data_IF_921356256592
#
_entry.id   IF_921356256592
#
_cell.length_a   1.000
_cell.length_b   1.000
_cell.length_c   1.000
_cell.angle_alpha   90.00
_cell.angle_beta   90.00
_cell.angle_gamma   90.00
#
_symmetry.space_group_name_H-M   'P 1'
#
loop_
_entity.id
_entity.type
_entity.pdbx_description
1 polymer ?
#
# COMPACT_ATOMS: atom_id res chain seq x y z
N UNK A 1 -45.31 8.57 12.58
CA UNK A 1 -44.21 8.65 11.39
C UNK A 1 -43.46 9.39 11.34
N UNK A 2 -42.08 8.63 12.23
CA UNK A 2 -41.44 9.75 12.10
C UNK A 2 -40.41 9.43 10.90
N UNK A 3 -40.20 10.45 10.22
CA UNK A 3 -39.10 10.00 9.47
C UNK A 3 -37.81 10.68 10.01
N UNK A 4 -36.73 9.05 9.62
CA UNK A 4 -35.42 8.97 9.83
C UNK A 4 -34.61 10.17 9.23
N UNK A 5 -34.11 11.23 10.09
CA UNK A 5 -33.00 12.19 9.47
C UNK A 5 -31.61 11.22 9.15
N UNK A 6 -31.91 11.13 7.65
CA UNK A 6 -30.30 10.50 7.26
C UNK A 6 -29.43 11.79 7.36
N UNK A 7 -28.79 11.94 8.31
CA UNK A 7 -27.56 13.14 8.56
C UNK A 7 -27.19 13.53 6.95
N UNK A 8 -27.23 14.57 6.18
CA UNK A 8 -25.83 14.76 5.46
C UNK A 8 -24.67 14.20 5.72
N UNK A 9 -24.11 13.32 4.64
CA UNK A 9 -22.58 12.98 5.17
C UNK A 9 -21.99 14.05 5.44
N UNK A 10 -20.73 13.92 6.05
CA UNK A 10 -19.69 14.93 6.73
C UNK A 10 -19.24 15.13 5.21
N UNK A 11 -18.06 15.84 5.30
CA UNK A 11 -17.50 16.28 3.87
C UNK A 11 -16.34 15.21 3.83
N UNK A 12 -15.86 14.50 5.02
CA UNK A 12 -14.69 13.59 5.07
C UNK A 12 -15.36 12.27 4.22
N UNK A 13 -16.82 11.77 4.63
CA UNK A 13 -17.56 10.59 4.01
C UNK A 13 -17.54 10.68 2.45
N UNK A 14 -18.07 12.09 1.97
CA UNK A 14 -18.08 11.92 0.59
C UNK A 14 -16.50 12.04 -0.13
N UNK A 15 -15.50 12.66 0.09
CA UNK A 15 -14.20 12.36 -0.10
C UNK A 15 -13.70 10.65 0.08
N UNK A 16 -13.50 10.14 1.43
CA UNK A 16 -13.69 9.06 1.70
C UNK A 16 -14.26 7.93 -0.07
N UNK A 17 -16.14 8.41 0.18
CA UNK A 17 -16.87 7.69 -1.12
C UNK A 17 -15.51 8.01 -2.42
N UNK A 18 -15.64 8.67 -2.68
CA UNK A 18 -15.21 9.13 -4.09
C UNK A 18 -13.74 8.44 -4.17
N UNK A 19 -12.80 8.61 -3.13
CA UNK A 19 -11.54 8.05 -3.00
C UNK A 19 -11.64 6.25 -3.35
N UNK A 20 -12.52 5.94 -2.78
CA UNK A 20 -13.31 4.32 -3.14
C UNK A 20 -13.27 3.95 -4.28
N UNK A 21 -14.39 4.50 -4.41
CA UNK A 21 -15.24 4.72 -6.47
C UNK A 21 -13.84 4.83 -6.87
N UNK A 22 -12.60 5.58 -6.87
CA UNK A 22 -11.57 6.04 -7.91
C UNK A 22 -10.71 4.45 -8.16
N UNK A 23 -10.40 4.11 -6.68
CA UNK A 23 -9.62 3.14 -6.12
C UNK A 23 -10.12 1.66 -6.80
N UNK A 24 -11.71 1.51 -7.02
CA UNK A 24 -12.45 0.56 -7.27
C UNK A 24 -12.31 0.42 -9.33
N UNK A 25 -12.94 1.35 -10.11
CA UNK A 25 -13.62 2.09 -10.53
C UNK A 25 -12.25 1.98 -11.56
N UNK A 26 -11.58 2.91 -11.33
CA UNK A 26 -10.36 3.81 -12.28
C UNK A 26 -10.53 5.18 -12.75
N UNK A 27 -9.98 5.85 -13.14
CA UNK A 27 -9.52 6.87 -13.90
C UNK A 27 -9.09 7.01 -15.21
N UNK A 28 -9.90 7.57 -16.04
CA UNK A 28 -9.77 7.72 -17.28
C UNK A 28 -9.24 9.21 -17.13
N UNK A 29 -8.17 9.13 -18.09
CA UNK A 29 -6.80 10.71 -17.96
C UNK A 29 -6.78 10.94 -19.54
N UNK A 30 -7.17 12.13 -19.79
CA UNK A 30 -7.22 12.93 -21.42
C UNK A 30 -5.66 13.24 -21.62
N UNK A 31 -4.43 13.30 -20.60
CA UNK A 31 -3.11 13.96 -20.94
C UNK A 31 -2.94 12.63 -19.96
N UNK A 32 -1.60 12.51 -20.89
CA UNK A 32 -0.57 11.20 -20.15
C UNK A 32 -0.15 11.95 -18.88
N UNK A 33 -0.40 11.06 -17.57
CA UNK A 33 0.53 11.10 -16.18
C UNK A 33 1.53 10.63 -16.51
N UNK A 34 2.11 11.01 -15.29
CA UNK A 34 3.36 9.88 -14.63
C UNK A 34 2.86 9.02 -14.02
N UNK A 35 2.72 7.53 -14.99
CA UNK A 35 2.70 6.18 -13.80
C UNK A 35 3.98 5.83 -13.63
N UNK A 36 3.15 5.05 -12.27
CA UNK A 36 4.28 4.20 -11.52
C UNK A 36 4.93 3.56 -12.64
N UNK A 37 6.60 3.45 -13.15
CA UNK A 37 7.36 2.89 -14.06
C UNK A 37 8.51 1.92 -13.55
N UNK A 38 7.81 1.53 -12.07
CA UNK A 38 8.52 0.28 -11.37
C UNK A 38 8.31 0.40 -10.10
N UNK A 39 9.17 -0.60 -9.30
CA UNK A 39 9.07 -1.07 -8.39
C UNK A 39 7.67 -2.16 -7.20
N UNK A 40 7.30 -1.94 -6.18
CA UNK A 40 6.29 -2.61 -5.62
C UNK A 40 4.64 -2.12 -6.38
N UNK A 41 4.17 -3.03 -5.95
CA UNK A 41 2.95 -3.06 -6.05
C UNK A 41 2.51 -2.81 -7.68
N UNK A 42 1.13 -2.20 -7.95
CA UNK A 42 0.59 -2.32 -9.64
C UNK A 42 1.52 -1.12 -10.16
N UNK A 43 2.22 -1.39 -11.18
CA UNK A 43 2.85 -0.52 -12.21
C UNK A 43 2.23 0.75 -13.10
N UNK A 44 0.86 0.48 -13.31
CA UNK A 44 -0.32 1.16 -13.87
C UNK A 44 -1.15 1.80 -13.39
N UNK A 45 -0.74 2.28 -11.82
CA UNK A 45 -1.63 3.33 -11.36
C UNK A 45 -1.24 4.70 -11.04
N UNK A 46 -1.99 6.08 -11.72
CA UNK A 46 -1.58 7.22 -11.62
C UNK A 46 -1.52 7.33 -10.21
N UNK A 47 -0.73 8.54 -9.41
CA UNK A 47 -0.47 9.25 -8.07
C UNK A 47 -1.15 10.30 -8.38
N UNK A 48 -1.88 10.93 -7.55
CA UNK A 48 -2.61 12.30 -7.24
C UNK A 48 -3.36 12.45 -6.01
N UNK A 49 -3.38 14.07 -5.66
CA UNK A 49 -3.98 14.68 -4.60
C UNK A 49 -5.73 14.69 -5.31
N UNK A 50 -6.25 14.28 -4.38
CA UNK A 50 -7.78 15.03 -5.03
C UNK A 50 -8.36 15.31 -3.51
N UNK A 51 -8.59 16.82 -3.53
CA UNK A 51 -9.01 17.61 -2.25
C UNK A 51 -8.00 17.51 -1.48
N UNK A 52 -6.85 17.57 -1.72
CA UNK A 52 -5.47 17.35 -0.58
C UNK A 52 -5.27 16.03 -0.10
N UNK A 53 -5.97 15.32 -0.73
CA UNK A 53 -5.65 13.61 -0.22
C UNK A 53 -5.18 12.80 -0.99
N UNK A 54 -4.03 12.22 -1.19
CA UNK A 54 -3.38 11.61 -1.42
C UNK A 54 -3.59 10.09 -2.26
N UNK A 55 -3.90 9.80 -3.13
CA UNK A 55 -4.62 8.56 -3.36
C UNK A 55 -4.07 8.35 -4.74
N UNK A 56 -3.85 6.59 -4.92
CA UNK A 56 -3.02 5.71 -6.34
C UNK A 56 -4.51 5.61 -6.26
N UNK A 57 -4.52 5.42 -7.90
CA UNK A 57 -5.80 5.08 -8.97
C UNK A 57 -5.54 4.53 -10.18
N UNK A 58 -6.13 3.53 -10.12
CA UNK A 58 -5.87 2.71 -11.67
C UNK A 58 -5.92 3.87 -12.80
N UNK A 59 -5.19 3.86 -13.60
CA UNK A 59 -5.33 4.36 -15.23
C UNK A 59 -4.75 3.76 -16.21
N UNK A 60 -4.23 3.04 -16.37
CA UNK A 60 -3.82 1.59 -16.92
C UNK A 60 -4.99 0.73 -17.21
N UNK A 61 -4.98 0.17 -16.37
CA UNK A 61 -5.96 -1.20 -16.01
C UNK A 61 -6.88 -0.88 -17.10
N UNK A 62 -7.85 -2.12 -17.73
CA UNK A 62 -8.53 -2.35 -18.93
C UNK A 62 -9.92 -1.90 -18.27
N UNK A 63 -10.14 -1.88 -17.01
CA UNK A 63 -12.10 -1.32 -16.32
C UNK A 63 -11.56 0.20 -16.51
N UNK A 64 -9.95 0.74 -16.30
CA UNK A 64 -9.86 2.06 -15.94
C UNK A 64 -10.48 2.94 -17.80
N UNK A 65 -10.33 2.68 -18.44
CA UNK A 65 -10.63 3.15 -19.99
C UNK A 65 -12.11 2.65 -19.79
N UNK A 66 -12.64 2.40 -19.18
CA UNK A 66 -14.33 2.53 -19.39
C UNK A 66 -14.93 2.97 -17.63
N UNK A 67 -14.06 3.81 -17.12
CA UNK A 67 -14.54 4.31 -15.77
C UNK A 67 -15.37 5.68 -15.79
N UNK A 68 -16.50 6.15 -15.18
CA UNK A 68 -17.49 7.13 -15.54
C UNK A 68 -16.66 8.33 -15.28
N UNK A 69 -15.59 8.14 -14.52
CA UNK A 69 -14.13 8.99 -13.63
C UNK A 69 -13.47 9.41 -14.98
N UNK A 70 -13.27 10.55 -15.11
CA UNK A 70 -12.50 11.69 -16.06
C UNK A 70 -11.71 12.97 -15.04
N UNK A 71 -10.39 12.43 -15.60
CA UNK A 71 -9.55 13.74 -15.08
C UNK A 71 -9.14 14.56 -16.16
N UNK A 72 -9.49 15.98 -16.05
CA UNK A 72 -9.17 16.95 -16.56
C UNK A 72 -8.79 17.96 -16.37
N UNK A 73 -7.87 18.61 -17.11
CA UNK A 73 -7.10 19.94 -17.18
C UNK A 73 -7.84 20.83 -16.72
N UNK A 74 -7.74 22.03 -16.09
CA UNK A 74 -8.51 23.85 -16.16
C UNK A 74 -7.52 24.64 -16.47
N UNK A 75 -8.35 25.72 -16.23
CA UNK A 75 -7.21 26.80 -16.39
C UNK A 75 -6.81 27.01 -15.33
N UNK A 76 -6.80 26.63 -14.32
CA UNK A 76 -6.02 27.03 -12.91
C UNK A 76 -5.69 25.59 -12.34
N UNK A 77 -5.13 23.98 -12.52
CA UNK A 77 -5.10 22.96 -12.13
C UNK A 77 -5.65 22.13 -12.72
N UNK A 78 -6.04 20.60 -12.08
CA UNK A 78 -7.11 19.85 -12.63
C UNK A 78 -8.33 19.31 -11.77
N UNK A 79 -8.89 18.41 -12.37
CA UNK A 79 -10.32 18.50 -11.50
C UNK A 79 -10.82 16.54 -11.90
N UNK A 80 -11.59 16.00 -11.42
CA UNK A 80 -12.07 14.65 -11.24
C UNK A 80 -13.67 15.37 -11.71
N UNK A 81 -13.87 14.46 -12.62
CA UNK A 81 -15.54 14.79 -12.96
C UNK A 81 -15.92 13.31 -13.57
N UNK A 82 -17.34 13.17 -13.39
CA UNK A 82 -18.15 12.41 -13.76
C UNK A 82 -19.23 12.49 -14.55
N UNK A 83 -19.93 12.12 -15.80
CA UNK A 83 -20.96 12.49 -16.30
C UNK A 83 -21.39 14.29 -16.09
N UNK A 84 -20.11 14.56 -16.58
CA UNK A 84 -19.88 16.10 -16.93
C UNK A 84 -19.86 16.90 -15.66
N UNK A 85 -20.08 16.57 -15.04
CA UNK A 85 -20.06 17.02 -13.24
C UNK A 85 -18.56 17.06 -12.95
N UNK A 86 -18.10 18.30 -11.95
CA UNK A 86 -17.28 18.61 -11.39
C UNK A 86 -17.13 18.05 -10.14
N UNK A 87 -16.49 17.09 -9.42
CA UNK A 87 -16.30 16.10 -8.18
C UNK A 87 -15.56 16.65 -7.10
N UNK A 88 -14.40 17.03 -7.60
CA UNK A 88 -13.08 17.29 -6.49
C UNK A 88 -11.99 17.88 -7.63
N UNK A 89 -11.08 18.94 -6.80
CA UNK A 89 -9.96 19.24 -7.43
C UNK A 89 -8.57 18.09 -6.99
N UNK A 90 -8.44 18.14 -8.37
CA UNK A 90 -7.16 17.15 -8.79
C UNK A 90 -5.29 17.49 -8.81
N UNK A 91 -4.69 17.18 -8.17
CA UNK A 91 -3.59 17.33 -8.41
C UNK A 91 -2.53 15.81 -9.12
N UNK A 92 -1.99 15.92 -10.21
CA UNK A 92 -1.42 14.92 -10.58
C UNK A 92 0.21 14.94 -9.60
N UNK A 93 0.83 13.67 -9.37
CA UNK A 93 1.99 13.67 -8.74
C UNK A 93 2.71 14.10 -9.90
N UNK A 94 4.11 14.87 -9.98
CA UNK A 94 5.04 15.30 -10.46
C UNK A 94 5.88 13.90 -11.10
N UNK A 95 6.87 14.34 -11.80
CA UNK A 95 7.80 13.41 -11.90
C UNK A 95 8.71 13.48 -11.18
N UNK A 96 9.53 12.16 -10.38
CA UNK A 96 10.62 12.58 -9.72
C UNK A 96 11.80 13.01 -10.69
N UNK A 97 12.39 14.28 -10.19
CA UNK A 97 13.62 14.40 -10.49
C UNK A 97 14.78 13.80 -10.49
N UNK A 98 14.85 12.54 -9.34
CA UNK A 98 16.03 11.88 -9.31
C UNK A 98 15.90 10.22 -10.65
N UNK A 99 14.60 10.49 -10.51
CA UNK A 99 14.38 9.67 -12.26
C UNK A 99 15.64 10.08 -13.25
N UNK A 100 15.62 10.80 -13.51
CA UNK A 100 17.08 11.46 -14.29
C UNK A 100 18.34 10.66 -14.07
N UNK A 101 18.77 10.43 -13.00
CA UNK A 101 19.91 9.67 -12.50
C UNK A 101 20.12 8.18 -13.01
N UNK A 102 21.55 8.32 -13.16
CA UNK A 102 22.00 6.73 -12.63
C UNK A 102 23.00 6.04 -11.70
N UNK A 103 22.84 4.97 -11.42
CA UNK A 103 24.09 4.74 -10.77
C UNK A 103 25.93 4.63 -11.64
N UNK A 104 26.81 4.41 -10.92
CA UNK A 104 28.31 4.64 -11.41
C UNK A 104 28.03 3.58 -12.90
N UNK A 105 27.34 2.30 -12.75
CA UNK A 105 27.27 1.00 -13.82
C UNK A 105 26.18 1.24 -14.34
N UNK A 106 25.23 2.70 -14.57
CA UNK A 106 24.87 3.06 -16.13
C UNK A 106 22.91 2.44 -15.17
N UNK A 107 22.85 2.12 -14.31
CA UNK A 107 21.58 1.48 -13.76
C UNK A 107 20.10 2.86 -13.61
N UNK A 108 19.24 2.86 -14.23
CA UNK A 108 18.69 4.10 -14.06
C UNK A 108 18.10 4.30 -12.69
N UNK A 109 17.76 4.91 -11.67
CA UNK A 109 17.52 5.08 -10.56
C UNK A 109 15.45 4.54 -9.94
N UNK A 110 14.79 5.40 -11.22
CA UNK A 110 13.43 4.55 -11.65
C UNK A 110 13.50 3.43 -11.51
N UNK A 111 14.70 2.55 -11.99
CA UNK A 111 14.37 1.12 -11.83
C UNK A 111 14.66 0.29 -10.81
N UNK A 112 15.44 0.96 -9.74
CA UNK A 112 16.01 0.76 -8.40
C UNK A 112 14.58 0.92 -7.39
N UNK A 113 14.02 2.01 -7.68
CA UNK A 113 12.80 2.73 -6.71
C UNK A 113 12.10 3.84 -7.09
N UNK A 114 10.82 3.56 -6.64
CA UNK A 114 9.81 4.72 -7.22
C UNK A 114 9.84 5.27 -6.25
N UNK A 115 9.29 6.59 -6.24
CA UNK A 115 8.57 7.49 -4.96
C UNK A 115 6.74 7.55 -5.44
N UNK A 116 6.46 7.06 -4.45
CA UNK A 116 5.19 6.65 -3.93
C UNK A 116 4.50 7.58 -3.14
N UNK A 117 4.41 8.93 -3.93
CA UNK A 117 4.36 10.30 -3.36
C UNK A 117 5.56 11.05 -2.44
N UNK A 118 5.47 10.50 -1.05
CA UNK A 118 6.74 10.43 -0.41
C UNK A 118 7.46 9.55 -0.05
N UNK A 119 6.93 8.70 -0.35
CA UNK A 119 7.92 7.13 -0.11
C UNK A 119 8.35 7.18 -0.94
N UNK A 120 10.04 6.47 -0.02
CA UNK A 120 10.81 6.02 -1.65
C UNK A 120 10.38 4.20 -1.26
N UNK A 121 9.74 3.52 -2.33
CA UNK A 121 9.21 2.30 -2.64
C UNK A 121 10.00 1.55 -3.43
N UNK A 122 10.45 -0.03 -3.04
CA UNK A 122 11.73 -0.71 -3.67
C UNK A 122 10.70 -2.08 -3.31
N UNK A 123 10.94 -2.99 -4.77
CA UNK A 123 10.83 -4.31 -4.52
C UNK A 123 12.49 -5.06 -4.51
N UNK A 124 12.96 -5.42 -3.31
CA UNK A 124 14.41 -5.16 -3.06
C UNK A 124 15.17 -6.63 -4.08
N UNK A 125 14.01 -8.02 -3.85
CA UNK A 125 14.11 -8.81 -4.69
C UNK A 125 12.78 -8.84 -5.58
N UNK A 126 13.28 -8.63 -6.84
CA UNK A 126 12.20 -8.59 -7.54
C UNK A 126 11.84 -10.23 -8.10
N UNK A 127 11.98 -11.38 -8.07
CA UNK A 127 12.15 -12.79 -8.32
C UNK A 127 11.28 -13.54 -6.79
N UNK A 128 10.01 -14.44 -7.23
CA UNK A 128 10.07 -14.59 -5.82
C UNK A 128 9.82 -16.14 -6.21
N UNK A 129 10.28 -17.06 -5.27
CA UNK A 129 9.99 -18.78 -5.09
C UNK A 129 8.52 -19.34 -5.76
N UNK A 130 7.88 -18.67 -5.65
CA UNK A 130 6.46 -19.16 -5.68
C UNK A 130 6.15 -18.65 -7.39
N UNK A 131 6.86 -17.35 -7.82
CA UNK A 131 5.87 -17.10 -8.79
C UNK A 131 6.09 -17.99 -10.17
N UNK A 132 5.45 -18.29 -11.58
CA UNK A 132 5.30 -19.34 -12.25
C UNK A 132 5.16 -20.92 -11.35
N UNK A 133 4.25 -20.90 -10.45
CA UNK A 133 4.66 -22.00 -9.99
C UNK A 133 2.72 -22.39 -9.53
N UNK A 134 2.40 -23.31 -8.98
CA UNK A 134 1.36 -23.89 -8.19
C UNK A 134 1.55 -23.05 -6.54
N UNK A 135 2.14 -22.13 -6.40
CA UNK A 135 2.33 -21.89 -5.49
C UNK A 135 2.30 -20.18 -5.22
N UNK A 136 2.04 -20.08 -6.63
CA UNK A 136 1.92 -18.43 -6.60
C UNK A 136 0.85 -17.54 -6.09
N UNK A 137 0.73 -16.71 -5.94
CA UNK A 137 -0.23 -15.96 -5.62
C UNK A 137 -0.98 -15.25 -6.40
N UNK A 138 -2.23 -15.32 -6.97
CA UNK A 138 -2.75 -15.22 -8.43
C UNK A 138 -3.31 -13.69 -8.32
N UNK A 139 -2.79 -12.41 -7.60
CA UNK A 139 -3.13 -11.28 -7.49
C UNK A 139 -1.76 -10.63 -7.52
N UNK A 140 -0.89 -11.41 -7.46
CA UNK A 140 0.60 -10.79 -7.81
C UNK A 140 0.86 -10.69 -9.17
N UNK A 141 1.88 -9.32 -9.58
CA UNK A 141 2.26 -9.16 -11.22
C UNK A 141 3.65 -8.83 -10.71
N UNK A 142 4.73 -9.60 -9.88
CA UNK A 142 5.91 -9.26 -9.44
C UNK A 142 6.73 -9.61 -10.57
N UNK A 143 6.53 -10.74 -11.04
CA UNK A 143 7.32 -11.17 -12.32
C UNK A 143 6.75 -10.22 -13.50
N UNK A 144 5.73 -9.72 -14.09
CA UNK A 144 5.49 -8.93 -14.94
C UNK A 144 6.30 -7.53 -14.69
N UNK A 145 6.20 -7.10 -13.78
CA UNK A 145 6.83 -5.83 -14.02
C UNK A 145 8.83 -5.81 -14.09
N UNK A 146 8.84 -7.21 -13.75
CA UNK A 146 10.02 -7.77 -14.24
C UNK A 146 10.43 -7.56 -15.59
N UNK A 147 9.43 -8.91 -16.38
CA UNK A 147 9.44 -8.54 -17.71
C UNK A 147 9.72 -7.97 -18.40
N UNK A 148 8.80 -6.70 -18.45
CA UNK A 148 8.25 -5.53 -19.17
C UNK A 148 9.58 -4.58 -18.87
N UNK A 149 10.75 -4.69 -18.10
CA UNK A 149 11.94 -3.63 -18.15
C UNK A 149 11.78 -2.92 -17.39
N UNK A 150 10.88 -2.60 -16.43
CA UNK A 150 10.35 -1.89 -15.57
C UNK A 150 11.19 -1.56 -14.10
N UNK A 151 11.69 -2.77 -13.96
CA UNK A 151 12.64 -3.04 -12.65
C UNK A 151 13.67 -3.88 -12.69
N UNK A 152 14.49 -3.95 -12.36
CA UNK A 152 16.04 -4.60 -12.27
C UNK A 152 15.67 -6.09 -10.96
N UNK A 153 16.20 -7.29 -11.52
CA UNK A 153 16.23 -8.86 -10.47
C UNK A 153 16.04 -8.32 -9.48
N UNK A 154 17.34 -7.91 -9.06
CA UNK A 154 17.31 -7.43 -7.66
C UNK A 154 18.50 -6.40 -7.12
N UNK A 155 18.10 -5.82 -6.30
CA UNK A 155 18.85 -4.22 -5.61
C UNK A 155 19.61 -4.42 -4.68
N UNK A 156 20.97 -4.15 -4.48
CA UNK A 156 21.88 -4.20 -3.83
C UNK A 156 21.74 -2.96 -2.80
N UNK A 157 21.94 -3.46 -1.27
CA UNK A 157 21.77 -2.21 -0.12
C UNK A 157 22.75 -0.83 -0.84
N UNK A 158 23.77 -0.78 -1.43
CA UNK A 158 24.28 0.59 -1.97
C UNK A 158 23.38 1.12 -2.88
N UNK A 159 22.84 0.47 -3.86
CA UNK A 159 21.77 0.94 -5.25
C UNK A 159 20.81 1.61 -3.91
N UNK A 160 20.01 0.79 -3.25
CA UNK A 160 19.29 1.73 -2.49
C UNK A 160 19.16 3.04 -1.45
N UNK A 161 20.13 2.95 -0.88
CA UNK A 161 20.99 4.03 -0.34
C UNK A 161 21.36 4.70 -0.86
N UNK A 162 21.91 4.68 -2.28
CA UNK A 162 22.03 5.72 -3.19
C UNK A 162 20.71 6.55 -4.04
N UNK A 163 19.96 5.84 -4.15
CA UNK A 163 18.57 6.30 -4.72
C UNK A 163 17.67 7.24 -3.17
N UNK A 164 18.13 6.58 -1.87
CA UNK A 164 17.11 6.79 -0.89
C UNK A 164 17.29 8.28 -0.84
N UNK A 165 18.89 8.93 -1.38
CA UNK A 165 19.32 9.82 -0.64
C UNK A 165 18.78 10.85 -1.87
N UNK A 166 18.95 10.75 -2.83
CA UNK A 166 18.90 11.46 -3.99
C UNK A 166 17.73 11.95 -3.72
N UNK A 167 16.42 10.94 -3.88
CA UNK A 167 14.82 11.14 -3.26
C UNK A 167 14.57 11.73 -2.11
N UNK A 168 14.86 11.87 -1.20
CA UNK A 168 15.33 12.88 -0.41
C UNK A 168 15.28 13.81 -0.23
N UNK A 169 16.53 14.03 -1.09
CA UNK A 169 17.36 15.71 -1.30
C UNK A 169 17.06 16.43 -2.49
N UNK A 170 16.60 15.88 -3.27
CA UNK A 170 15.80 15.97 -4.58
C UNK A 170 14.26 16.29 -4.48
N UNK A 171 14.07 15.21 -4.36
CA UNK A 171 12.26 15.24 -4.30
C UNK A 171 11.47 14.72 -2.87
N UNK A 172 11.70 15.50 -1.72
CA UNK A 172 11.40 15.13 -0.44
C UNK A 172 10.70 14.32 0.31
N UNK A 173 11.35 12.96 0.17
CA UNK A 173 11.11 11.99 0.56
C UNK A 173 11.20 11.85 1.92
N UNK A 174 9.95 11.51 2.78
CA UNK A 174 10.16 11.37 3.90
C UNK A 174 10.12 9.80 4.74
N UNK A 175 10.04 8.83 4.25
CA UNK A 175 10.20 7.44 4.70
C UNK A 175 10.87 6.21 2.98
N UNK A 176 10.87 5.06 3.58
CA UNK A 176 10.94 3.90 2.59
C UNK A 176 10.47 3.05 3.07
N UNK A 177 9.85 2.32 1.69
CA UNK A 177 8.80 1.03 2.05
C UNK A 177 10.08 -0.05 1.31
N UNK A 178 10.42 -0.75 1.49
CA UNK A 178 11.43 -2.09 1.09
C UNK A 178 10.18 -3.21 1.29
N UNK A 179 9.80 -3.97 0.23
CA UNK A 179 9.72 -5.63 -0.09
C UNK A 179 10.25 -6.22 -0.65
N UNK A 180 10.19 -7.58 -0.40
CA UNK A 180 10.83 -8.82 -1.07
C UNK A 180 9.98 -9.38 -1.93
N UNK A 181 10.48 -9.62 -2.98
CA UNK A 181 9.81 -11.24 -3.17
C UNK A 181 10.34 -12.41 -2.59
N UNK A 182 9.71 -13.40 -1.96
CA UNK A 182 9.64 -14.75 -0.83
C UNK A 182 10.78 -15.67 -1.50
N UNK A 183 11.70 -15.52 -0.90
CA UNK A 183 12.83 -16.53 -1.20
C UNK A 183 12.68 -17.98 -0.61
N UNK A 184 13.53 -19.02 -1.33
CA UNK A 184 13.76 -20.24 -0.98
C UNK A 184 14.51 -20.36 0.51
N UNK A 185 14.76 -19.25 1.38
CA UNK A 185 15.78 -19.58 2.55
C UNK A 185 14.72 -19.53 3.84
N UNK A 186 14.91 -20.45 4.79
CA UNK A 186 14.38 -20.23 6.20
C UNK A 186 14.04 -18.99 6.36
N UNK A 187 14.00 -17.78 6.14
CA UNK A 187 14.45 -16.49 7.10
C UNK A 187 13.36 -15.76 5.72
N UNK A 188 13.20 -16.58 4.30
CA UNK A 188 12.18 -16.19 2.88
C UNK A 188 12.77 -14.45 2.68
N UNK A 189 13.76 -13.93 2.67
CA UNK A 189 14.70 -12.90 2.71
C UNK A 189 14.42 -11.53 3.15
N UNK A 190 13.64 -12.30 4.48
CA UNK A 190 13.66 -11.18 5.67
C UNK A 190 14.90 -10.14 5.65
N UNK A 191 15.85 -10.91 6.06
CA UNK A 191 17.59 -10.38 6.89
C UNK A 191 18.03 -9.93 5.53
N UNK A 192 17.66 -10.31 4.19
CA UNK A 192 18.55 -9.79 3.10
C UNK A 192 17.40 -7.99 2.51
N UNK A 193 15.86 -8.37 2.63
CA UNK A 193 15.38 -6.78 3.04
C UNK A 193 15.70 -5.36 3.69
N UNK A 194 15.85 -6.29 5.42
CA UNK A 194 16.26 -5.66 6.44
C UNK A 194 17.38 -4.86 6.49
N UNK A 195 18.99 -5.72 5.34
CA UNK A 195 20.32 -5.07 5.22
C UNK A 195 19.43 -3.94 4.54
N UNK A 196 18.95 -4.27 3.26
CA UNK A 196 18.71 -3.00 2.22
C UNK A 196 18.12 -1.89 2.86
N UNK A 197 17.30 -2.17 4.33
CA UNK A 197 16.78 -0.90 5.07
C UNK A 197 17.52 -0.40 5.94
N UNK A 198 18.37 -0.91 6.48
CA UNK A 198 19.68 -0.75 7.48
C UNK A 198 20.05 0.22 6.21
N UNK A 199 20.65 -0.21 4.93
CA UNK A 199 21.54 0.86 4.44
C UNK A 199 21.18 2.06 3.80
N UNK A 200 19.61 1.83 3.87
CA UNK A 200 18.52 3.37 3.50
C UNK A 200 18.81 4.05 4.64
N UNK A 201 18.72 3.60 6.21
CA UNK A 201 18.28 4.12 7.05
C UNK A 201 19.64 5.00 7.38
N UNK A 202 20.96 4.44 7.27
CA UNK A 202 22.19 4.47 7.89
C UNK A 202 22.48 5.48 6.85
N UNK A 203 22.63 5.71 5.05
CA UNK A 203 22.49 6.59 4.37
C UNK A 203 21.72 7.79 4.13
N UNK A 204 20.54 7.58 4.52
CA UNK A 204 19.41 8.93 4.08
C UNK A 204 18.60 9.56 5.06
N UNK A 205 18.64 8.95 6.12
CA UNK A 205 18.21 8.99 7.60
C UNK A 205 16.63 8.84 7.77
N UNK A 206 16.04 8.28 6.18
CA UNK A 206 15.23 7.76 6.63
C UNK A 206 14.51 7.03 7.67
N UNK A 207 13.34 6.63 8.22
CA UNK A 207 12.44 5.62 8.77
C UNK A 207 12.01 4.80 7.35
N UNK A 208 12.63 3.56 7.89
CA UNK A 208 12.30 2.34 7.08
C UNK A 208 11.32 1.24 7.13
N UNK A 209 10.36 1.44 6.48
CA UNK A 209 9.30 0.02 6.65
C UNK A 209 10.01 -1.48 5.79
N UNK A 210 10.26 -2.44 6.06
CA UNK A 210 10.46 -3.71 5.75
C UNK A 210 9.09 -4.83 5.56
N UNK A 211 8.77 -5.15 4.38
CA UNK A 211 7.52 -6.39 4.30
C UNK A 211 8.38 -7.51 3.92
N UNK A 212 7.99 -8.63 4.45
CA UNK A 212 8.39 -9.90 4.28
C UNK A 212 7.52 -11.20 4.84
N UNK A 213 7.36 -12.28 4.55
CA UNK A 213 6.57 -13.18 4.90
C UNK A 213 6.72 -13.92 6.29
N UNK A 214 6.25 -14.30 7.47
CA UNK A 214 6.78 -14.54 9.06
C UNK A 214 7.78 -16.02 8.18
N UNK A 215 8.83 -15.72 8.75
CA UNK A 215 10.26 -16.95 8.94
C UNK A 215 9.59 -18.06 9.77
N UNK A 216 10.24 -18.75 8.91
CA UNK A 216 10.30 -20.37 9.69
C UNK A 216 10.74 -20.16 10.90
N UNK A 217 11.81 -19.59 11.22
CA UNK A 217 12.00 -19.03 12.51
C UNK A 217 11.80 -17.78 13.27
N UNK A 218 10.55 -17.55 13.72
CA UNK A 218 9.97 -15.89 14.53
C UNK A 218 11.53 -15.27 15.04
N UNK A 219 12.56 -15.64 15.61
CA UNK A 219 13.92 -14.80 16.45
C UNK A 219 14.49 -14.19 15.06
N UNK A 220 14.39 -14.29 13.87
CA UNK A 220 14.51 -13.72 12.61
C UNK A 220 13.79 -12.12 12.52
N UNK A 221 12.72 -12.22 12.90
CA UNK A 221 11.91 -10.52 13.24
C UNK A 221 12.80 -9.31 14.14
N UNK A 222 12.95 -10.17 15.60
CA UNK A 222 13.71 -9.72 16.04
C UNK A 222 15.24 -8.94 15.98
N UNK A 223 15.63 -9.67 15.32
CA UNK A 223 17.04 -9.39 14.11
C UNK A 223 16.58 -8.58 13.21
N UNK A 224 15.54 -8.33 12.42
CA UNK A 224 15.31 -7.59 11.51
C UNK A 224 14.83 -6.21 12.15
N UNK A 225 14.31 -6.15 13.74
CA UNK A 225 14.01 -4.71 14.38
C UNK A 225 15.91 -4.11 14.86
N UNK A 226 16.82 -5.14 15.03
CA UNK A 226 17.95 -4.61 16.31
C UNK A 226 18.62 -3.81 14.79
N UNK A 227 18.29 -4.23 13.96
CA UNK A 227 19.00 -3.89 12.00
C UNK A 227 18.38 -1.79 12.14
N UNK A 228 17.40 -1.28 13.41
CA UNK A 228 17.03 0.02 13.14
C UNK A 228 16.06 0.29 12.19
N UNK A 229 15.04 -0.83 11.94
CA UNK A 229 14.02 -1.22 10.67
C UNK A 229 12.97 -0.34 11.96
N UNK A 230 12.18 1.09 11.13
CA UNK A 230 11.25 1.33 12.18
C UNK A 230 9.82 0.57 11.99
N UNK A 231 9.60 0.46 11.15
CA UNK A 231 7.84 -0.33 10.79
C UNK A 231 8.28 -1.87 10.06
N UNK A 232 6.79 -2.92 10.40
CA UNK A 232 6.92 -4.31 9.55
C UNK A 232 5.92 -4.29 9.09
N UNK A 233 5.95 -5.06 7.72
CA UNK A 233 4.85 -5.22 7.04
C UNK A 233 4.64 -6.79 6.88
N UNK A 234 3.89 -7.87 7.40
CA UNK A 234 3.50 -8.97 7.19
C UNK A 234 2.13 -9.19 7.00
N UNK A 235 1.82 -9.48 5.26
CA UNK A 235 0.51 -9.31 5.02
C UNK A 235 0.01 -10.67 4.77
N UNK A 236 -0.99 -10.75 5.35
CA UNK A 236 -1.75 -12.52 4.81
C UNK A 236 -2.75 -12.03 4.27
N UNK A 237 -2.92 -11.11 3.88
CA UNK A 237 -4.21 -10.86 2.27
C UNK A 237 -5.64 -10.82 2.62
N UNK A 238 -5.77 -11.84 3.28
CA UNK A 238 -7.39 -12.42 4.01
C UNK A 238 -7.17 -13.28 4.83
N UNK A 239 -8.24 -12.61 5.80
CA UNK A 239 -8.58 -13.52 7.37
C UNK A 239 -9.15 -14.98 6.54
N UNK A 240 -10.12 -15.32 5.59
CA UNK A 240 -10.89 -16.31 5.07
C UNK A 240 -9.92 -17.22 4.41
N UNK A 241 -9.97 -18.33 5.17
CA UNK A 241 -9.08 -19.73 4.64
C UNK A 241 -9.72 -20.56 3.44
N UNK A 242 -10.45 -20.33 3.19
CA UNK A 242 -10.64 -20.79 2.06
C UNK A 242 -10.13 -19.91 1.24
N UNK A 243 -10.63 -18.97 0.96
CA UNK A 243 -10.03 -17.86 0.35
C UNK A 243 -8.40 -17.92 -0.13
N UNK A 244 -8.15 -17.73 1.35
CA UNK A 244 -6.18 -17.82 1.22
C UNK A 244 -5.67 -18.81 0.71
N UNK A 245 -6.68 -20.24 0.89
CA UNK A 245 -5.73 -21.20 0.26
C UNK A 245 -5.76 -21.35 -1.32
N UNK A 246 -6.84 -20.74 -1.82
CA UNK A 246 -7.19 -20.55 -3.55
C UNK A 246 -6.22 -19.74 -4.18
N UNK A 247 -6.13 -18.47 -3.23
CA UNK A 247 -5.49 -17.42 -3.35
C UNK A 247 -3.73 -17.37 -3.61
N UNK A 248 -3.55 -17.97 -2.49
CA UNK A 248 -2.10 -17.53 -1.90
C UNK A 248 -1.83 -18.91 -1.11
N UNK A 249 -1.48 -20.40 -1.90
CA UNK A 249 -1.14 -21.35 -1.71
C UNK A 249 0.04 -21.39 -0.68
N UNK A 250 0.79 -20.96 -1.44
CA UNK A 250 2.07 -20.87 0.11
C UNK A 250 2.02 -20.45 1.11
N UNK A 251 1.27 -19.23 1.70
CA UNK A 251 0.94 -18.54 2.68
C UNK A 251 -0.33 -19.36 3.53
N UNK A 252 -1.08 -20.20 3.03
CA UNK A 252 -2.16 -20.96 3.50
C UNK A 252 -1.09 -22.41 4.32
N UNK A 253 -0.23 -22.69 3.88
CA UNK A 253 0.63 -23.11 4.62
C UNK A 253 0.93 -22.86 5.67
N UNK A 254 1.20 -21.37 6.01
CA UNK A 254 1.83 -20.66 7.08
C UNK A 254 0.70 -20.49 8.21
N UNK A 255 -0.60 -20.68 7.46
CA UNK A 255 -1.89 -19.98 8.19
C UNK A 255 -2.38 -18.74 8.61
N UNK A 256 -3.30 -18.95 9.23
CA UNK A 256 -3.96 -17.39 9.78
C UNK A 256 -3.07 -17.29 11.22
N UNK A 257 -3.47 -18.18 12.02
CA UNK A 257 -2.58 -18.67 13.11
C UNK A 257 -0.78 -18.37 13.43
N UNK A 258 -0.69 -18.85 12.18
CA UNK A 258 1.19 -18.43 11.75
C UNK A 258 1.25 -17.04 11.73
N UNK A 259 0.55 -16.57 11.14
CA UNK A 259 0.57 -14.78 11.16
C UNK A 259 0.63 -14.11 12.27
N UNK A 260 -0.78 -14.50 13.02
CA UNK A 260 -1.01 -13.85 14.35
C UNK A 260 0.31 -13.87 15.35
N UNK A 261 0.92 -15.61 14.91
CA UNK A 261 2.34 -15.87 15.91
C UNK A 261 3.33 -14.39 15.75
N UNK A 262 3.18 -14.46 14.18
CA UNK A 262 4.33 -13.59 13.39
C UNK A 262 4.00 -12.35 13.93
N UNK A 263 2.98 -11.88 14.02
CA UNK A 263 2.33 -10.43 14.08
C UNK A 263 2.82 -9.90 16.13
N UNK A 264 2.53 -10.94 16.74
CA UNK A 264 2.81 -11.19 18.15
C UNK A 264 4.22 -10.88 18.66
N UNK A 265 4.92 -11.58 17.75
CA UNK A 265 6.86 -11.37 18.09
C UNK A 265 6.76 -10.06 17.57
N UNK A 266 6.79 -9.81 16.22
CA UNK A 266 6.82 -8.42 15.62
C UNK A 266 6.19 -7.33 16.05
N UNK A 267 5.11 -7.13 16.82
CA UNK A 267 4.66 -6.15 17.76
C UNK A 267 5.40 -5.99 19.15
N UNK A 268 6.02 -7.04 19.90
CA UNK A 268 6.84 -7.17 20.44
C UNK A 268 8.68 -6.49 20.89
N UNK A 269 8.62 -6.42 19.04
CA UNK A 269 10.40 -6.01 18.54
C UNK A 269 9.89 -4.74 18.21
N UNK A 270 9.00 -4.41 17.34
CA UNK A 270 8.78 -2.89 17.04
C UNK A 270 7.70 -2.25 17.41
N UNK A 271 7.01 -2.03 18.00
CA UNK A 271 5.79 -1.98 18.79
C UNK A 271 4.62 -1.42 18.07
N UNK A 272 3.40 -1.42 19.00
CA UNK A 272 2.30 -1.48 18.27
C UNK A 272 2.07 -0.01 17.46
N UNK A 273 1.18 -0.58 16.50
CA UNK A 273 0.94 0.58 15.12
C UNK A 273 2.18 0.25 14.37
N UNK A 274 3.45 -0.25 14.37
CA UNK A 274 4.46 -0.11 13.85
C UNK A 274 4.61 -1.36 12.72
N UNK A 275 3.26 -2.35 13.29
CA UNK A 275 3.42 -3.76 12.24
C UNK A 275 1.98 -3.97 11.78
N UNK A 276 2.00 -3.72 10.10
CA UNK A 276 1.12 -3.72 9.22
C UNK A 276 0.44 -4.86 8.47
N UNK A 277 -0.50 -5.41 7.84
CA UNK A 277 -0.99 -6.43 7.54
C UNK A 277 -1.97 -5.51 6.33
N UNK A 278 -1.66 -6.04 4.75
CA UNK A 278 -2.51 -5.50 3.86
C UNK A 278 -3.59 -6.90 3.94
N UNK A 279 -5.23 -6.51 3.90
CA UNK A 279 -6.27 -7.30 3.68
C UNK A 279 -6.91 -7.05 2.08
N UNK A 280 -6.85 -7.65 1.47
CA UNK A 280 -7.16 -7.15 0.18
C UNK A 280 -8.70 -7.42 0.00
N UNK A 281 -9.31 -7.14 -0.14
CA UNK A 281 -10.81 -6.89 -0.64
C UNK A 281 -11.10 -7.42 -2.01
N UNK A 282 -12.66 -8.25 -2.51
CA UNK A 282 -13.25 -8.47 -3.93
C UNK A 282 -12.45 -10.18 -4.13
N UNK A 283 -12.51 -11.11 -3.48
CA UNK A 283 -11.25 -12.21 -3.66
C UNK A 283 -12.31 -13.32 -3.48
N UNK A 284 -13.55 -12.47 -3.04
CA UNK A 284 -14.51 -13.99 -2.77
C UNK A 284 -14.69 -14.65 -1.18
N UNK A 285 -14.20 -13.23 -0.82
CA UNK A 285 -14.24 -13.30 0.88
C UNK A 285 -15.83 -13.19 1.77
N UNK A 286 -15.71 -14.26 3.08
CA UNK A 286 -16.70 -13.76 4.11
C UNK A 286 -16.28 -12.34 4.56
N UNK A 287 -17.34 -11.22 4.44
CA UNK A 287 -17.07 -9.79 4.95
C UNK A 287 -16.42 -9.92 6.84
N UNK A 288 -17.75 -11.10 7.52
CA UNK A 288 -17.37 -11.52 8.99
C UNK A 288 -16.32 -11.77 9.11
N UNK A 289 -15.37 -12.84 8.23
CA UNK A 289 -14.46 -13.60 8.94
C UNK A 289 -12.96 -12.03 8.33
N UNK A 290 -12.94 -10.89 7.51
CA UNK A 290 -12.63 -10.04 7.66
C UNK A 290 -12.50 -9.03 8.69
N UNK A 291 -13.80 -9.10 9.14
CA UNK A 291 -14.19 -7.86 9.99
C UNK A 291 -13.10 -8.39 11.41
N UNK A 292 -13.88 -9.67 11.86
CA UNK A 292 -13.35 -10.36 12.84
C UNK A 292 -11.34 -10.46 13.17
N UNK A 293 -11.16 -11.18 11.64
CA UNK A 293 -9.49 -10.89 11.78
C UNK A 293 -8.80 -9.64 11.92
N UNK A 294 -9.66 -8.66 11.22
CA UNK A 294 -9.02 -7.26 11.39
C UNK A 294 -8.83 -6.78 12.50
N UNK A 295 -10.04 -7.05 13.61
CA UNK A 295 -10.59 -7.06 14.94
C UNK A 295 -9.37 -7.23 15.95
N UNK A 296 -9.19 -8.81 15.53
CA UNK A 296 -8.05 -9.46 16.62
C UNK A 296 -6.95 -9.18 16.08
N UNK A 297 -6.43 -8.62 14.68
CA UNK A 297 -4.86 -8.19 14.57
C UNK A 297 -4.76 -6.54 14.97
N UNK A 298 -6.38 -5.88 15.55
CA UNK A 298 -5.87 -4.61 16.01
C UNK A 298 -5.79 -4.89 17.61
N UNK A 299 -6.53 -5.71 17.99
CA UNK A 299 -6.47 -6.02 19.56
C UNK A 299 -4.88 -6.54 20.19
N UNK A 300 -4.17 -6.91 19.04
CA UNK A 300 -2.60 -7.43 19.48
C UNK A 300 -1.78 -6.17 18.77
N UNK A 301 -1.98 -4.82 18.48
CA UNK A 301 -1.46 -3.79 18.06
C UNK A 301 -0.66 -3.75 16.61
N UNK A 302 -2.07 -4.49 15.60
CA UNK A 302 -1.24 -4.67 14.12
C UNK A 302 -2.25 -3.84 13.50
N UNK A 303 -1.80 -2.48 12.41
CA UNK A 303 -2.77 -1.82 11.62
C UNK A 303 -3.20 -3.01 10.65
N UNK A 304 -4.06 -3.44 10.75
CA UNK A 304 -4.98 -3.55 9.12
C UNK A 304 -5.18 -2.78 7.81
N UNK A 305 -4.06 -2.81 7.01
CA UNK A 305 -4.08 -1.99 6.18
C UNK A 305 -5.27 -2.79 4.68
N UNK A 306 -6.39 -2.52 4.87
CA UNK A 306 -7.85 -2.83 3.87
C UNK A 306 -7.47 -2.39 2.38
N UNK A 307 -7.45 -3.03 1.60
CA UNK A 307 -7.72 -2.18 0.28
C UNK A 307 -8.40 -3.04 -0.80
N UNK A 308 -8.55 -2.57 -1.58
CA UNK A 308 -9.58 -2.89 -2.50
C UNK A 308 -8.74 -3.60 -3.75
N UNK A 309 -9.43 -4.98 -4.25
CA UNK A 309 -8.29 -5.60 -5.48
C UNK A 309 -8.35 -4.71 -6.41
N UNK A 310 -6.77 -4.72 -7.26
CA UNK A 310 -6.71 -4.02 -8.34
C UNK A 310 -6.15 -4.97 -9.18
N UNK A 311 -7.32 -5.75 -9.95
CA UNK A 311 -7.10 -6.76 -11.22
C UNK A 311 -5.40 -5.87 -12.24
N UNK A 312 -4.70 -6.87 -11.76
CA UNK A 312 -3.12 -6.49 -12.36
C UNK A 312 -3.10 -6.98 -13.75
N UNK A 313 -2.61 -6.54 -14.73
CA UNK A 313 -2.76 -7.41 -16.10
C UNK A 313 -1.73 -8.10 -15.75
N UNK A 314 -1.73 -9.15 -16.46
CA UNK A 314 -0.16 -10.03 -16.03
C UNK A 314 -0.56 -11.13 -14.97
N UNK A 315 -1.70 -10.31 -14.15
CA UNK A 315 -1.24 -11.50 -13.14
C UNK A 315 -2.81 -12.64 -13.36
N UNK A 316 -3.13 -13.48 -12.21
CA UNK A 316 -4.27 -14.48 -12.34
C UNK A 316 -5.28 -14.36 -12.13
N UNK A 317 -5.09 -12.85 -12.27
CA UNK A 317 -6.72 -11.94 -11.34
C UNK A 317 -6.95 -11.04 -12.47
N UNK A 318 -6.19 -10.55 -13.51
CA UNK A 318 -6.48 -9.96 -14.11
C UNK A 318 -7.96 -9.14 -14.98
N UNK A 319 -8.53 -10.73 -15.20
CA UNK A 319 -10.20 -10.54 -15.64
C UNK A 319 -10.93 -10.19 -14.95
N UNK A 320 -10.60 -10.52 -13.17
CA UNK A 320 -11.58 -10.05 -12.60
C UNK A 320 -11.63 -8.93 -11.99
N UNK A 321 -13.27 -8.35 -11.85
CA UNK A 321 -13.90 -6.92 -11.51
C UNK A 321 -13.37 -6.59 -10.06
N UNK A 322 -13.03 -5.80 -10.05
CA UNK A 322 -12.33 -4.56 -8.58
C UNK A 322 -13.61 -4.94 -7.49
N UNK A 323 -13.64 -4.88 -6.81
CA UNK A 323 -14.69 -5.11 -5.46
C UNK A 323 -15.60 -3.70 -5.95
N UNK A 324 -17.16 -3.82 -5.59
CA UNK A 324 -18.14 -2.65 -5.57
C UNK A 324 -17.35 -1.74 -4.18
N UNK A 325 -17.53 0.12 -4.43
CA UNK A 325 -16.56 0.97 -3.64
C UNK A 325 -17.79 0.70 -2.82
N UNK A 326 -19.46 0.52 -2.43
CA UNK A 326 -20.06 0.36 -1.21
C UNK A 326 -19.43 -1.19 -0.60
N UNK A 327 -19.33 -2.22 -0.84
CA UNK A 327 -18.48 -3.26 0.00
C UNK A 327 -17.31 -2.81 1.22
N UNK A 328 -16.54 -1.85 0.14
CA UNK A 328 -15.23 -1.24 0.23
C UNK A 328 -15.62 -1.02 1.89
N UNK A 329 -16.60 0.24 1.68
CA UNK A 329 -17.30 0.96 2.65
C UNK A 329 -17.61 0.24 3.83
N UNK A 330 -18.08 -0.92 3.54
CA UNK A 330 -19.09 -1.30 4.86
C UNK A 330 -18.04 -2.01 5.37
N UNK A 331 -17.08 -2.18 4.91
CA UNK A 331 -16.19 -3.07 5.62
C UNK A 331 -15.10 -2.20 6.59
N UNK A 332 -14.78 -1.06 6.10
CA UNK A 332 -13.87 0.09 6.65
C UNK A 332 -14.60 0.77 8.11
N UNK A 333 -16.29 0.99 7.56
CA UNK A 333 -17.05 1.11 8.38
C UNK A 333 -16.75 0.63 10.08
N UNK A 334 -16.88 -0.89 9.71
CA UNK A 334 -16.78 -2.35 10.39
C UNK A 334 -15.30 -1.98 11.62
N UNK A 335 -14.72 -1.69 10.71
CA UNK A 335 -13.36 -2.12 10.84
C UNK A 335 -12.66 -0.74 11.61
N UNK A 336 -12.95 0.55 11.10
CA UNK A 336 -12.45 1.88 12.17
C UNK A 336 -12.72 1.78 13.58
N UNK A 337 -13.79 1.65 13.97
CA UNK A 337 -14.08 1.21 15.62
C UNK A 337 -13.10 0.83 16.10
N UNK A 338 -12.21 -0.09 15.81
CA UNK A 338 -11.84 -1.07 16.14
C UNK A 338 -10.08 -0.24 16.26
N UNK A 339 -9.80 0.42 15.28
CA UNK A 339 -8.17 1.09 15.79
C UNK A 339 -8.72 2.40 16.13
N UNK A 340 -10.07 2.79 16.02
CA UNK A 340 -9.87 4.06 17.06
C UNK A 340 -9.64 3.86 18.44
N UNK A 341 -10.65 2.63 19.12
CA UNK A 341 -10.68 2.29 20.35
C UNK A 341 -9.28 1.93 20.87
N UNK A 342 -8.47 1.10 20.39
CA UNK A 342 -7.54 1.33 20.52
C UNK A 342 -6.40 2.60 20.18
N UNK A 343 -6.20 3.43 19.79
CA UNK A 343 -5.61 4.31 19.28
C UNK A 343 -4.54 4.06 18.18
N UNK A 344 -4.72 3.16 17.59
CA UNK A 344 -4.16 3.00 16.10
C UNK A 344 -4.40 3.25 14.76
N UNK A 345 -3.59 4.11 14.37
CA UNK A 345 -3.82 4.12 13.14
C UNK A 345 -3.27 4.63 12.03
N UNK A 346 -3.20 5.56 10.87
CA UNK A 346 -2.32 6.28 9.95
C UNK A 346 -1.20 6.60 10.37
N UNK A 347 -1.31 7.44 11.49
CA UNK A 347 -0.72 8.34 12.13
C UNK A 347 0.58 7.59 13.52
N UNK A 348 0.16 6.36 13.99
CA UNK A 348 0.70 5.63 14.89
C UNK A 348 2.29 4.91 13.82
N UNK A 349 2.00 5.35 12.51
CA UNK A 349 3.25 4.24 12.00
C UNK A 349 4.33 5.23 11.45
N UNK A 350 5.57 4.87 11.65
CA UNK A 350 6.50 5.61 11.38
C UNK A 350 6.77 5.45 10.02
N UNK A 351 6.80 4.96 8.79
CA UNK A 351 7.02 4.28 7.40
C UNK A 351 5.80 3.40 6.93
N UNK A 352 6.17 3.59 5.91
CA UNK A 352 5.67 2.68 4.93
C UNK A 352 4.15 2.54 4.77
N UNK A 353 3.64 1.72 4.41
CA UNK A 353 1.78 1.64 3.51
C UNK A 353 0.76 2.29 4.54
N UNK A 354 1.07 1.77 5.80
CA UNK A 354 -0.23 2.41 6.81
C UNK A 354 0.60 3.84 7.08
N UNK A 355 1.51 4.48 6.63
CA UNK A 355 1.93 5.85 7.22
C UNK A 355 1.35 6.31 5.87
N UNK A 356 1.66 6.04 4.35
CA UNK A 356 1.36 6.37 3.63
C UNK A 356 -0.23 6.77 2.82
N UNK A 357 -0.95 5.47 3.08
CA UNK A 357 -2.29 5.46 2.73
C UNK A 357 -3.17 5.35 1.71
N UNK A 358 -2.14 5.85 0.66
CA UNK A 358 -3.18 6.35 -0.93
C UNK A 358 -3.26 5.13 -1.57
N UNK A 359 -3.69 4.08 -0.87
CA UNK A 359 -4.17 2.92 -1.22
C UNK A 359 -5.89 2.39 -1.01
N UNK A 360 -5.73 3.21 -0.16
CA UNK A 360 -7.39 3.15 0.46
C UNK A 360 -7.95 3.91 1.11
N UNK A 361 -9.17 4.37 0.96
CA UNK A 361 -10.48 5.18 1.34
C UNK A 361 -10.33 5.28 2.77
N UNK A 362 -9.94 3.88 3.54
CA UNK A 362 -10.08 3.73 5.36
C UNK A 362 -9.60 4.83 5.88
N UNK A 363 -8.34 5.45 5.37
CA UNK A 363 -8.15 6.27 6.45
C UNK A 363 -8.39 7.30 6.92
N UNK A 364 -9.73 8.09 5.62
CA UNK A 364 -10.59 8.88 5.59
C UNK A 364 -11.44 9.05 6.92
N UNK A 365 -11.56 7.52 6.91
CA UNK A 365 -12.76 7.49 7.98
C UNK A 365 -12.29 7.19 9.22
N UNK A 366 -10.92 7.18 9.80
CA UNK A 366 -10.18 7.10 10.73
C UNK A 366 -9.77 8.46 11.48
N UNK A 367 -11.15 9.41 11.34
CA UNK A 367 -11.53 10.37 12.09
C UNK A 367 -10.60 10.82 13.38
N UNK A 368 -9.88 11.67 13.62
CA UNK A 368 -9.05 12.24 14.77
C UNK A 368 -9.71 13.35 15.77
N UNK A 369 -10.22 13.38 16.63
CA UNK A 369 -10.21 14.43 17.94
C UNK A 369 -8.78 14.18 18.35
N UNK A 370 -7.60 15.15 18.43
CA UNK A 370 -7.22 15.33 19.63
C UNK A 370 -7.64 15.81 21.12
N UNK A 371 -6.66 15.66 21.90
CA UNK A 371 -7.22 15.75 23.42
C UNK A 371 -7.75 17.65 23.74
N UNK A 372 -7.29 18.59 22.36
CA UNK A 372 -8.13 19.66 22.77
C UNK A 372 -9.35 19.86 21.26
N UNK A 373 -9.70 18.99 21.39
CA UNK A 373 -10.90 18.87 20.19
C UNK A 373 -10.40 19.07 18.93
N UNK A 374 -9.42 19.40 18.47
CA UNK A 374 -9.53 19.33 17.09
C UNK A 374 -9.74 17.89 16.29
N UNK A 375 -10.47 18.05 15.21
CA UNK A 375 -10.11 16.71 14.47
C UNK A 375 -9.37 16.84 12.82
N UNK A 376 -8.03 15.74 12.87
CA UNK A 376 -6.70 15.80 11.81
C UNK A 376 -7.53 15.01 11.45
N UNK A 377 -7.56 15.33 9.66
CA UNK A 377 -7.48 14.45 8.46
C UNK A 377 -6.63 13.70 8.46
N UNK A 378 -5.95 12.28 7.85
CA UNK A 378 -4.79 12.03 7.72
C UNK A 378 -4.20 12.57 6.28
N UNK A 379 -2.97 13.03 6.92
CA UNK A 379 -2.28 13.96 5.80
C UNK A 379 -2.51 14.81 5.06
N UNK A 380 -3.24 15.95 5.48
CA UNK A 380 -2.75 16.81 4.03
C UNK A 380 -1.34 17.08 4.07
N UNK A 381 -1.11 16.89 3.09
CA UNK A 381 0.56 16.94 3.04
C UNK A 381 0.46 19.06 3.18
N UNK A 382 1.32 19.48 4.17
CA UNK A 382 1.33 20.76 4.36
C UNK A 382 2.45 21.32 3.48
N UNK A 383 2.12 21.49 2.23
CA UNK A 383 3.33 22.52 1.57
C UNK A 383 4.11 23.47 1.87
#
# INVERSE_FOLDING_TARGET
MTESSAGRPRADDRLAHLITELQGRGLRVEVPLESRQGGAGPADAGMLWVDGFAATVPTGAHYARTSPYVLRAEDDGWAVYRDGERLASAEPARRPRYYDLATADGVPYWQIALLHLDSVASTVNQTCAYWGNADQCTFCGIGVTLANGRTIARKTPQMLAEVAVAARDLDGAVDATLTTGTTATPDKGALYVARCGQAVREASNLPVEVQFEPPRDLDVIDRVADMGIASAGIHVETFDPQVLARIAPAKARTGIDGYFRAWERAVAAFGEGQVSTYVILGMGEDPDLIVEGCRRAVDIGVYPFVVPLRPTVGSLMEDLAAPSPEYCETIYRRVVPYLRARGIGAHTAAAGCARCQACSGMSLLEERTDADGRTHLPLLINR
#
